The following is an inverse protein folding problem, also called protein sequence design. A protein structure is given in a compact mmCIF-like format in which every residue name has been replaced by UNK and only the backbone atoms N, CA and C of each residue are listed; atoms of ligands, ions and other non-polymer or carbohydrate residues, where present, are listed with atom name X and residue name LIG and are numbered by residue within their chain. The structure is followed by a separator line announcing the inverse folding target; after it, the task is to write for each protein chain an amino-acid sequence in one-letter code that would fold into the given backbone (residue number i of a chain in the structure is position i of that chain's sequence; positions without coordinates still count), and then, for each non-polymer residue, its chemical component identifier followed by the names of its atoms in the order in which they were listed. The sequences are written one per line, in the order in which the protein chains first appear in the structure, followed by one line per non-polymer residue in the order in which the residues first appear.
data_IF_297292852061
#
_entry.id   IF_297292852061
#
_cell.length_a   1.000
_cell.length_b   1.000
_cell.length_c   1.000
_cell.angle_alpha   90.00
_cell.angle_beta   90.00
_cell.angle_gamma   90.00
#
_symmetry.space_group_name_H-M   'P 1'
#
loop_
_entity.id
_entity.type
_entity.pdbx_description
1 polymer ?
#
# COMPACT_ATOMS: atom_id res chain seq x y z
N UNK A 1 11.92 -1.66 -11.67
CA UNK A 1 11.19 -2.88 -10.53
C UNK A 1 10.14 -2.85 -11.56
N UNK A 2 9.43 -1.98 -12.39
CA UNK A 2 8.19 -1.81 -12.73
C UNK A 2 8.00 -2.31 -14.27
N UNK A 3 8.96 -2.27 -14.97
CA UNK A 3 8.87 -3.38 -16.44
C UNK A 3 8.12 -4.40 -16.79
N UNK A 4 8.29 -5.43 -15.70
CA UNK A 4 7.20 -7.02 -15.74
C UNK A 4 5.44 -6.39 -16.02
N UNK A 5 4.73 -5.13 -15.89
CA UNK A 5 3.42 -4.86 -15.26
C UNK A 5 3.11 -4.32 -16.80
N UNK A 6 2.27 -5.05 -17.76
CA UNK A 6 2.43 -4.94 -19.32
C UNK A 6 1.22 -3.34 -18.83
N UNK A 7 1.29 -2.18 -18.40
CA UNK A 7 0.87 -1.13 -18.12
C UNK A 7 -0.35 -0.94 -19.69
N UNK A 8 0.10 -1.25 -20.73
CA UNK A 8 -0.70 -1.24 -21.70
C UNK A 8 -1.76 -2.06 -21.97
N UNK A 9 -2.16 -3.05 -21.00
CA UNK A 9 -2.81 -4.06 -21.16
C UNK A 9 -4.19 -3.76 -19.53
N UNK A 10 -3.78 -3.19 -19.10
CA UNK A 10 -4.46 -2.92 -17.61
C UNK A 10 -5.69 -2.40 -18.25
N UNK A 11 -6.66 -3.48 -17.41
CA UNK A 11 -7.98 -3.32 -17.06
C UNK A 11 -8.66 -3.27 -15.46
N UNK A 12 -9.64 -1.87 -15.98
CA UNK A 12 -10.30 -1.45 -14.25
C UNK A 12 -10.74 -2.94 -13.61
N UNK A 13 -10.18 -3.47 -12.75
CA UNK A 13 -10.82 -4.33 -11.63
C UNK A 13 -12.31 -4.34 -11.76
N UNK A 14 -12.83 -2.98 -11.29
CA UNK A 14 -14.23 -2.40 -11.01
C UNK A 14 -14.17 -1.52 -11.53
N UNK A 15 -15.47 -0.34 -10.92
CA UNK A 15 -15.67 0.70 -11.34
C UNK A 15 -14.78 1.88 -10.60
N UNK A 16 -13.98 2.90 -11.31
CA UNK A 16 -13.59 3.53 -10.74
C UNK A 16 -14.32 4.89 -9.89
N UNK A 17 -13.80 5.12 -8.86
CA UNK A 17 -14.56 6.10 -7.65
C UNK A 17 -13.63 6.95 -7.26
N UNK A 18 -14.24 8.25 -6.68
CA UNK A 18 -13.59 9.16 -6.18
C UNK A 18 -14.00 9.54 -5.11
N UNK A 19 -12.97 9.85 -4.26
CA UNK A 19 -13.81 10.14 -2.62
C UNK A 19 -12.43 11.83 -2.15
N UNK A 20 -12.95 12.86 -2.90
CA UNK A 20 -12.52 14.06 -2.64
C UNK A 20 -12.44 14.41 -1.38
N UNK A 21 -11.08 14.59 -0.60
CA UNK A 21 -10.72 14.77 0.87
C UNK A 21 -10.04 17.03 0.57
N UNK A 22 -10.83 17.51 1.72
CA UNK A 22 -9.96 18.23 1.68
C UNK A 22 -9.12 18.82 2.87
N UNK A 23 -7.98 17.62 2.31
CA UNK A 23 -6.64 18.08 3.30
C UNK A 23 -5.26 18.24 1.91
N UNK A 24 -4.58 18.90 2.72
CA UNK A 24 -2.97 19.21 2.29
C UNK A 24 -2.69 17.61 1.23
N UNK A 25 -1.78 18.02 0.03
CA UNK A 25 -1.85 16.83 -0.77
C UNK A 25 -0.52 16.25 -0.32
N UNK A 26 0.56 16.81 0.53
CA UNK A 26 1.52 16.50 1.00
C UNK A 26 1.49 15.45 2.19
N UNK A 27 0.34 16.02 2.80
CA UNK A 27 -0.22 15.11 4.21
C UNK A 27 -0.37 13.89 3.92
N UNK A 28 -1.13 13.08 2.36
CA UNK A 28 -1.20 12.38 1.69
C UNK A 28 0.02 11.59 1.38
N UNK A 29 0.91 12.03 0.96
CA UNK A 29 2.22 11.79 0.48
C UNK A 29 2.85 11.16 1.95
N UNK A 30 3.40 11.79 3.19
CA UNK A 30 3.73 11.56 4.32
C UNK A 30 2.62 10.65 5.04
N UNK A 31 1.93 10.22 4.95
CA UNK A 31 1.40 9.22 5.08
C UNK A 31 1.52 7.58 4.45
N UNK A 32 1.96 8.27 3.14
CA UNK A 32 2.24 7.16 2.39
C UNK A 32 3.57 6.43 2.72
N UNK A 33 4.92 7.68 2.92
CA UNK A 33 6.10 7.49 3.00
C UNK A 33 6.46 7.29 4.94
N UNK A 34 5.58 7.04 5.59
CA UNK A 34 5.64 6.35 7.19
C UNK A 34 5.12 5.54 7.15
N UNK A 35 5.56 4.41 8.11
CA UNK A 35 4.32 3.00 8.62
C UNK A 35 4.29 3.15 9.86
N UNK A 36 4.28 4.56 10.93
CA UNK A 36 4.17 4.32 11.89
C UNK A 36 2.71 4.47 12.28
N UNK A 37 1.78 4.52 11.37
CA UNK A 37 0.01 4.52 11.95
C UNK A 37 -0.53 3.05 11.31
N UNK A 38 0.91 2.18 10.79
CA UNK A 38 0.20 0.74 10.13
C UNK A 38 -0.18 0.03 11.58
N UNK A 39 0.51 -0.19 12.60
CA UNK A 39 -0.08 -1.25 13.51
C UNK A 39 -1.52 -0.47 13.94
N UNK A 40 -1.93 0.62 13.85
CA UNK A 40 -3.07 0.88 14.34
C UNK A 40 -4.39 1.44 13.46
N UNK A 41 -3.94 1.59 12.57
CA UNK A 41 -4.67 2.22 11.12
C UNK A 41 -5.38 0.73 10.54
N UNK A 42 -4.31 -0.05 10.25
CA UNK A 42 -4.22 -0.91 8.68
C UNK A 42 -4.48 -2.33 9.57
N UNK A 43 -5.89 -2.99 10.08
CA UNK A 43 -5.57 -4.03 10.63
C UNK A 43 -5.47 -5.38 9.57
N UNK A 44 -6.43 -5.07 8.51
CA UNK A 44 -5.43 -6.06 7.16
C UNK A 44 -4.19 -6.21 6.46
N UNK A 45 -3.69 -4.81 6.65
CA UNK A 45 -2.50 -4.84 6.08
C UNK A 45 -1.29 -5.52 7.30
N UNK A 46 -1.76 -5.89 8.70
CA UNK A 46 -1.18 -5.93 9.64
C UNK A 46 -1.50 -7.21 10.15
N UNK A 47 -2.47 -7.67 9.36
CA UNK A 47 -2.94 -9.36 9.27
C UNK A 47 -1.77 -10.11 8.41
N UNK A 48 -1.21 -9.60 7.11
CA UNK A 48 -0.89 -9.64 5.98
C UNK A 48 0.86 -9.96 5.91
N UNK A 49 1.10 -8.81 7.13
CA UNK A 49 2.52 -8.35 6.63
C UNK A 49 3.21 -8.60 8.41
N UNK A 50 2.24 -8.12 9.16
CA UNK A 50 3.09 -8.05 10.72
C UNK A 50 3.92 -7.04 10.79
N UNK A 51 5.03 -7.78 11.51
CA UNK A 51 6.22 -6.78 11.40
C UNK A 51 7.16 -6.68 10.49
N UNK A 52 6.65 -7.03 9.13
CA UNK A 52 7.43 -7.87 7.80
C UNK A 52 7.56 -6.38 7.26
N UNK A 53 6.59 -5.47 7.28
CA UNK A 53 6.76 -3.95 6.66
C UNK A 53 8.01 -3.16 6.87
N UNK A 54 8.37 -2.81 5.41
CA UNK A 54 9.44 -2.09 5.18
C UNK A 54 9.19 -0.87 4.22
N UNK A 55 10.17 0.10 4.48
CA UNK A 55 9.92 1.46 3.72
C UNK A 55 11.84 0.99 2.89
N UNK A 56 11.37 1.85 2.09
CA UNK A 56 12.89 2.17 1.09
C UNK A 56 12.53 3.23 0.43
N UNK A 57 13.62 4.22 0.33
CA UNK A 57 13.45 5.67 -0.94
C UNK A 57 14.72 5.34 -1.66
N UNK A 58 14.30 6.04 -2.68
CA UNK A 58 15.44 6.01 -4.02
C UNK A 58 14.81 7.16 -4.62
N UNK A 59 15.59 7.88 -5.88
CA UNK A 59 15.38 8.98 -6.82
C UNK A 59 14.03 9.11 -7.18
N UNK A 60 13.08 9.86 -6.75
CA UNK A 60 11.47 10.32 -7.04
C UNK A 60 10.74 8.80 -6.19
N UNK A 61 10.93 7.84 -5.98
CA UNK A 61 10.04 6.69 -5.29
C UNK A 61 10.64 6.63 -3.78
N UNK A 62 9.15 6.30 -2.97
CA UNK A 62 8.88 5.51 -1.46
C UNK A 62 8.60 4.53 -2.19
N UNK A 63 9.03 3.21 -1.78
CA UNK A 63 8.45 2.08 -1.91
C UNK A 63 7.91 1.59 -0.21
N UNK A 64 7.11 0.58 -0.06
CA UNK A 64 6.46 -0.01 0.78
C UNK A 64 6.22 -1.62 0.13
N UNK A 65 7.23 -2.52 1.36
CA UNK A 65 6.82 -3.66 0.78
C UNK A 65 6.81 -4.66 2.18
N UNK A 66 6.54 -5.86 2.02
CA UNK A 66 6.77 -6.84 2.85
C UNK A 66 6.87 -8.15 2.47
N UNK A 67 6.75 -9.02 3.73
CA UNK A 67 6.87 -10.62 3.26
C UNK A 67 5.28 -11.06 4.12
N UNK A 68 4.43 -11.47 2.55
CA UNK A 68 3.40 -12.14 3.16
C UNK A 68 3.67 -12.98 3.88
N UNK A 69 2.69 -13.15 4.99
CA UNK A 69 3.08 -14.46 6.07
C UNK A 69 2.14 -16.27 5.62
N UNK A 70 2.75 -16.94 5.68
CA UNK A 70 2.09 -18.60 5.31
C UNK A 70 1.06 -18.53 6.18
N UNK A 71 -0.50 -17.67 6.99
CA UNK A 71 -1.56 -17.87 7.72
C UNK A 71 -2.34 -17.56 6.68
N UNK A 72 -3.47 -18.65 5.93
CA UNK A 72 -4.52 -18.46 5.77
C UNK A 72 -5.78 -17.28 6.34
N UNK A 73 -6.74 -16.75 5.62
CA UNK A 73 -7.41 -15.80 5.93
C UNK A 73 -8.69 -16.56 7.46
N UNK A 74 -9.17 -16.22 7.90
CA UNK A 74 -10.46 -17.07 8.70
C UNK A 74 -11.19 -16.40 8.21
N UNK A 75 -11.86 -15.58 7.61
CA UNK A 75 -12.68 -14.90 6.87
C UNK A 75 -12.84 -15.64 5.54
N UNK A 76 -13.68 -16.14 5.58
CA UNK A 76 -14.49 -17.31 4.78
C UNK A 76 -15.52 -16.61 3.78
#
# INVERSE_FOLDING_TARGET
EVAPYRFEDLVPHGRVTLRPRAVNWKNVADNYSDSLHIPVAHPGLTRLFGKGYRIEATEWVDKMWGQLKDEPSENL
#
